data_IF_119873379232
#
_entry.id   IF_119873379232
#
_cell.length_a   1.000
_cell.length_b   1.000
_cell.length_c   1.000
_cell.angle_alpha   90.00
_cell.angle_beta   90.00
_cell.angle_gamma   90.00
#
_symmetry.space_group_name_H-M   'P 1'
#
loop_
_entity.id
_entity.type
_entity.pdbx_description
1 polymer ?
#
# COMPACT_ATOMS: atom_id res chain seq x y z
N UNK A 1 4.70 10.78 -19.99
CA UNK A 1 4.33 10.92 -18.55
C UNK A 1 2.79 9.77 -17.96
N UNK A 2 3.41 8.90 -17.09
CA UNK A 2 1.10 8.56 -16.53
C UNK A 2 0.51 9.23 -16.37
N UNK A 3 -0.94 8.92 -16.80
CA UNK A 3 -1.65 9.86 -16.52
C UNK A 3 -2.70 8.91 -14.96
N UNK A 4 -1.50 9.32 -14.06
CA UNK A 4 -2.62 9.47 -12.44
C UNK A 4 -4.06 9.35 -12.10
N UNK A 5 -4.72 10.37 -12.55
CA UNK A 5 -5.73 11.01 -12.50
C UNK A 5 -6.78 10.27 -13.35
N UNK A 6 -6.63 10.00 -14.10
CA UNK A 6 -7.30 9.02 -15.62
C UNK A 6 -7.32 8.02 -14.90
N UNK A 7 -5.99 7.19 -14.12
CA UNK A 7 -6.12 5.56 -14.09
C UNK A 7 -7.08 5.40 -12.91
N UNK A 8 -6.69 6.87 -12.03
CA UNK A 8 -7.54 6.55 -10.63
C UNK A 8 -9.00 6.44 -10.89
N UNK A 9 -9.41 7.75 -12.08
CA UNK A 9 -10.90 8.19 -11.66
C UNK A 9 -11.78 6.82 -12.53
N UNK A 10 -10.83 6.27 -13.75
CA UNK A 10 -10.95 4.80 -14.25
C UNK A 10 -11.64 3.90 -13.57
N UNK A 11 -10.79 3.17 -12.42
CA UNK A 11 -10.90 2.44 -11.18
C UNK A 11 -12.16 2.87 -10.18
N UNK A 12 -12.56 4.11 -9.91
CA UNK A 12 -13.27 4.53 -8.75
C UNK A 12 -14.51 4.19 -9.67
N UNK A 13 -14.76 4.65 -10.74
CA UNK A 13 -16.37 4.76 -11.58
C UNK A 13 -16.27 3.46 -12.38
N UNK A 14 -15.37 2.19 -11.85
CA UNK A 14 -15.59 1.06 -12.46
C UNK A 14 -15.46 0.15 -11.72
N UNK A 15 -15.90 0.32 -10.41
CA UNK A 15 -15.26 -0.53 -8.61
C UNK A 15 -14.14 -0.87 -8.57
N UNK A 16 -13.17 -0.44 -9.17
CA UNK A 16 -12.02 -1.19 -8.99
C UNK A 16 -11.12 -1.04 -8.56
N UNK A 17 -11.38 -0.73 -6.86
CA UNK A 17 -10.29 -0.09 -6.22
C UNK A 17 -9.48 -1.36 -5.85
N UNK A 18 -9.61 -2.42 -6.09
CA UNK A 18 -8.48 -3.34 -5.46
C UNK A 18 -7.79 -3.34 -7.00
N UNK A 19 -7.79 -3.70 -7.70
CA UNK A 19 -7.08 -3.61 -9.01
C UNK A 19 -6.37 -2.51 -9.24
N UNK A 20 -6.63 -1.47 -8.59
CA UNK A 20 -5.94 0.58 -8.55
C UNK A 20 -4.41 -0.35 -7.86
N UNK A 21 -5.24 -0.16 -6.79
CA UNK A 21 -4.37 -0.58 -5.03
C UNK A 21 -2.84 -1.51 -5.40
N UNK A 22 -3.28 -2.71 -6.55
CA UNK A 22 -2.83 -3.74 -6.98
C UNK A 22 -1.44 -3.30 -7.96
N UNK A 23 -2.11 -2.32 -8.97
CA UNK A 23 -1.72 -2.30 -10.01
C UNK A 23 -1.66 -3.39 -11.26
N UNK A 24 -3.29 -4.17 -11.30
CA UNK A 24 -3.32 -5.01 -12.23
C UNK A 24 -4.10 -4.90 -13.37
N UNK A 25 -3.36 -5.28 -14.53
CA UNK A 25 -3.24 -5.19 -15.96
C UNK A 25 -3.89 -3.44 -16.02
N UNK A 26 -4.96 -2.61 -16.55
CA UNK A 26 -4.58 -1.73 -16.97
C UNK A 26 -4.53 -0.47 -15.81
N UNK A 27 -4.17 -0.77 -14.90
CA UNK A 27 -4.15 0.39 -13.51
C UNK A 27 -2.67 0.33 -13.51
N UNK A 28 -1.66 -0.59 -13.98
CA UNK A 28 -0.58 -0.79 -13.37
C UNK A 28 0.09 0.91 -13.95
N UNK A 29 0.84 1.17 -12.59
CA UNK A 29 1.32 2.12 -12.87
C UNK A 29 2.43 2.22 -12.79
N UNK A 30 3.75 1.82 -14.00
CA UNK A 30 5.07 1.22 -13.83
C UNK A 30 6.30 2.28 -12.70
N UNK A 31 6.23 1.32 -12.19
CA UNK A 31 7.43 1.49 -10.79
C UNK A 31 8.54 1.59 -11.59
N UNK A 32 9.75 2.13 -11.37
CA UNK A 32 11.28 1.59 -11.44
C UNK A 32 11.64 1.70 -10.06
N UNK A 33 12.27 1.20 -9.58
CA UNK A 33 13.74 1.32 -7.78
C UNK A 33 14.33 -0.01 -7.90
N UNK A 34 15.22 0.82 -7.24
CA UNK A 34 16.56 -0.26 -7.29
C UNK A 34 16.30 -1.55 -6.23
N UNK A 35 15.48 -1.48 -5.71
CA UNK A 35 14.88 -3.07 -4.45
C UNK A 35 14.04 -3.65 -5.57
N UNK A 36 13.79 -3.49 -6.42
CA UNK A 36 12.65 -4.42 -6.93
C UNK A 36 13.65 -5.42 -7.99
N UNK A 37 13.33 -7.00 -8.24
CA UNK A 37 13.61 -7.45 -9.18
C UNK A 37 13.70 -6.51 -10.89
N UNK A 38 14.51 -6.71 -11.51
CA UNK A 38 14.61 -5.92 -13.13
C UNK A 38 13.29 -6.08 -14.03
N UNK A 39 12.38 -7.17 -13.54
CA UNK A 39 10.95 -7.45 -14.26
C UNK A 39 10.01 -7.10 -13.80
N UNK A 40 10.11 -6.87 -12.22
CA UNK A 40 8.97 -7.22 -11.65
C UNK A 40 7.96 -5.99 -11.65
N UNK A 41 6.75 -6.50 -11.51
CA UNK A 41 4.82 -6.03 -11.90
C UNK A 41 4.86 -5.40 -10.50
N UNK A 42 5.45 -4.12 -10.13
CA UNK A 42 5.18 -3.13 -8.87
C UNK A 42 4.63 -1.80 -9.66
N UNK A 43 3.36 -1.13 -8.74
CA UNK A 43 2.35 -0.05 -8.89
C UNK A 43 3.89 0.82 -8.05
N UNK A 44 3.67 2.19 -8.63
CA UNK A 44 3.92 3.38 -7.97
C UNK A 44 3.29 3.56 -6.75
N UNK A 45 3.07 2.86 -5.80
CA UNK A 45 2.59 3.77 -4.17
C UNK A 45 2.53 5.17 -4.63
N UNK A 46 3.89 5.25 -4.43
CA UNK A 46 4.40 6.60 -4.24
C UNK A 46 4.43 8.00 -5.02
N UNK A 47 3.76 7.74 -6.21
CA UNK A 47 3.07 8.64 -7.09
C UNK A 47 1.12 8.21 -7.10
N UNK A 48 0.78 7.39 -7.25
CA UNK A 48 -0.58 6.53 -7.82
C UNK A 48 -1.47 7.41 -6.19
N UNK A 49 -0.81 7.49 -5.24
CA UNK A 49 -1.88 7.50 -3.91
C UNK A 49 -1.68 9.28 -3.92
N UNK A 50 -0.40 10.76 -4.12
CA UNK A 50 -0.77 11.43 -4.06
C UNK A 50 -0.83 12.43 -5.50
N UNK A 51 -0.57 11.75 -6.55
CA UNK A 51 -1.00 12.26 -7.77
C UNK A 51 -2.07 11.63 -8.63
N UNK A 52 -2.68 10.63 -8.29
CA UNK A 52 -3.91 10.06 -8.90
C UNK A 52 -5.07 10.36 -7.48
N UNK A 53 -5.02 9.35 -6.56
CA UNK A 53 -6.03 9.48 -5.93
C UNK A 53 -6.41 10.89 -5.09
N UNK A 54 -5.40 11.14 -4.47
CA UNK A 54 -5.66 12.39 -3.77
C UNK A 54 -6.01 13.74 -4.63
N UNK A 55 -5.29 13.47 -5.88
CA UNK A 55 -5.51 14.60 -6.53
C UNK A 55 -6.79 14.70 -7.42
N UNK A 56 -7.74 13.59 -7.87
CA UNK A 56 -8.92 12.98 -8.30
C UNK A 56 -9.75 13.70 -6.88
N UNK A 57 -9.51 13.08 -6.09
CA UNK A 57 -10.35 13.70 -4.45
C UNK A 57 -10.42 15.54 -4.73
N UNK A 58 -9.55 15.83 -4.88
CA UNK A 58 -9.25 17.44 -4.79
C UNK A 58 -9.50 17.90 -5.94
N UNK A 59 -10.10 16.93 -6.95
CA UNK A 59 -11.09 17.41 -7.90
C UNK A 59 -12.75 18.08 -7.55
N UNK A 60 -12.98 17.27 -6.76
CA UNK A 60 -14.39 17.24 -6.37
C UNK A 60 -15.33 16.05 -6.84
N UNK A 61 -16.32 15.88 -5.93
CA UNK A 61 -17.19 14.79 -6.78
C UNK A 61 -16.53 13.48 -6.30
N UNK A 62 -15.76 12.85 -5.34
CA UNK A 62 -15.37 11.57 -5.27
C UNK A 62 -15.47 11.74 -3.93
N UNK A 63 -15.77 12.25 -2.42
CA UNK A 63 -15.94 12.13 -1.34
C UNK A 63 -15.73 10.67 -0.67
N UNK A 64 -16.47 9.49 -1.59
CA UNK A 64 -16.88 8.29 -0.86
C UNK A 64 -15.12 7.35 -1.29
N UNK A 65 -14.21 8.21 -2.07
CA UNK A 65 -12.90 7.36 -1.97
C UNK A 65 -12.18 6.86 -1.07
N UNK A 66 -12.29 7.74 0.42
CA UNK A 66 -11.89 6.89 1.34
C UNK A 66 -12.18 5.43 2.08
N UNK A 67 -13.44 5.45 1.97
CA UNK A 67 -14.44 4.41 2.20
C UNK A 67 -14.38 3.49 1.31
N UNK A 68 -14.01 3.56 0.17
CA UNK A 68 -13.56 2.81 -1.06
C UNK A 68 -12.29 2.08 -0.50
N UNK A 69 -11.12 2.68 -0.18
CA UNK A 69 -10.23 2.23 0.18
C UNK A 69 -10.37 1.49 0.86
N UNK A 70 -10.42 1.67 2.11
CA UNK A 70 -11.09 0.78 3.33
C UNK A 70 -11.61 -0.39 3.31
N UNK A 71 -12.70 -0.25 2.12
CA UNK A 71 -13.19 -1.44 2.11
C UNK A 71 -12.47 -2.36 1.02
N UNK A 72 -11.99 -1.80 0.19
CA UNK A 72 -10.36 -2.88 -0.82
C UNK A 72 -9.67 -3.06 0.03
N UNK A 73 -9.25 -2.44 1.14
CA UNK A 73 -8.02 -2.68 1.62
C UNK A 73 -8.20 -4.08 2.72
N UNK A 74 -9.40 -3.91 3.39
CA UNK A 74 -10.14 -4.90 4.50
C UNK A 74 -10.09 -6.28 3.55
N UNK A 75 -10.54 -6.26 2.08
CA UNK A 75 -10.67 -7.07 1.11
C UNK A 75 -9.45 -8.24 1.14
N UNK A 76 -8.66 -7.33 0.37
CA UNK A 76 -7.00 -7.44 0.09
C UNK A 76 -6.73 -7.99 1.64
N UNK A 77 -7.03 -8.00 2.71
CA UNK A 77 -5.92 -8.18 3.79
C UNK A 77 -7.14 -9.76 3.92
N UNK A 78 -7.88 -10.29 3.61
CA UNK A 78 -8.50 -11.75 3.14
C UNK A 78 -8.03 -12.69 2.31
N UNK A 79 -7.64 -11.76 1.13
CA UNK A 79 -6.99 -12.14 -0.08
C UNK A 79 -5.60 -13.04 0.12
N UNK A 80 -4.77 -12.97 -1.24
CA UNK A 80 -4.30 -13.75 -1.23
C UNK A 80 -2.32 -13.41 -0.74
N UNK A 81 -1.49 -13.53 -0.44
CA UNK A 81 -0.13 -13.32 0.20
C UNK A 81 -0.14 -11.97 -1.10
N UNK A 82 0.17 -11.57 -2.12
CA UNK A 82 0.38 -10.47 -2.58
C UNK A 82 -0.89 -9.46 -2.26
N UNK A 83 -1.93 -9.75 -2.15
CA UNK A 83 -3.06 -8.58 -1.67
C UNK A 83 -2.72 -7.95 -0.49
N UNK A 84 -1.90 -9.21 0.34
CA UNK A 84 -2.07 -8.64 1.70
C UNK A 84 -0.38 -7.67 1.63
N UNK A 85 0.40 -8.27 1.14
CA UNK A 85 1.37 -7.19 0.32
C UNK A 85 0.92 -6.12 0.35
N UNK A 86 0.77 -6.11 -0.59
CA UNK A 86 -0.17 -4.55 -1.17
C UNK A 86 -1.02 -3.20 -0.45
N UNK A 87 -1.55 -3.98 0.48
CA UNK A 87 -2.46 -3.59 1.73
C UNK A 87 -1.57 -3.16 2.99
N UNK A 88 -0.82 -3.59 3.02
CA UNK A 88 0.41 -3.36 4.44
C UNK A 88 1.18 -1.88 3.07
N UNK A 89 1.28 -2.20 1.71
CA UNK A 89 2.29 -1.16 1.31
C UNK A 89 1.13 -0.03 1.27
N UNK A 90 0.08 0.14 0.64
CA UNK A 90 -1.21 1.44 0.44
C UNK A 90 -1.10 2.06 2.36
N UNK A 91 -1.27 1.09 3.36
CA UNK A 91 -1.46 1.43 4.48
C UNK A 91 0.31 2.31 4.63
N UNK A 92 1.29 2.11 4.41
CA UNK A 92 2.60 2.67 5.02
C UNK A 92 2.40 4.03 3.93
N UNK A 93 2.20 4.23 2.38
CA UNK A 93 2.03 5.07 1.99
C UNK A 93 1.45 6.11 2.71
N UNK A 94 0.51 5.78 2.99
CA UNK A 94 -1.00 6.67 3.88
C UNK A 94 -0.30 6.75 4.57
N UNK A 95 0.10 6.59 5.45
CA UNK A 95 1.11 7.21 6.53
C UNK A 95 2.08 8.07 6.91
N UNK A 96 2.79 7.33 5.52
CA UNK A 96 4.12 8.82 5.30
C UNK A 96 3.35 9.90 4.62
N UNK A 97 2.33 10.16 3.75
CA UNK A 97 1.70 11.13 3.40
C UNK A 97 0.83 11.85 4.57
N UNK A 98 0.24 11.20 5.09
CA UNK A 98 -0.82 11.55 6.16
C UNK A 98 -0.02 12.78 7.17
N UNK A 99 1.33 12.13 7.56
CA UNK A 99 2.30 12.52 8.50
C UNK A 99 3.18 13.89 7.52
N UNK A 100 3.56 13.66 6.36
CA UNK A 100 3.92 14.64 5.65
C UNK A 100 3.61 16.84 5.81
N UNK A 101 4.80 16.79 6.35
CA UNK A 101 4.26 18.58 7.04
C UNK A 101 4.04 19.46 5.49
N UNK A 102 4.46 19.18 4.56
CA UNK A 102 4.19 20.53 3.65
C UNK A 102 3.37 19.92 2.20
N UNK A 103 2.94 19.06 2.44
CA UNK A 103 1.79 18.40 1.40
C UNK A 103 0.99 17.38 2.31
N UNK A 104 -0.19 17.84 3.07
CA UNK A 104 -0.81 17.44 3.61
C UNK A 104 -1.76 16.61 2.86
N UNK A 105 -1.90 15.01 3.41
CA UNK A 105 -3.05 13.97 2.72
C UNK A 105 -4.41 14.44 3.05
N UNK A 106 -5.43 15.25 1.74
CA UNK A 106 -6.39 15.41 1.80
C UNK A 106 -7.90 14.22 2.31
N UNK A 107 -6.93 13.20 2.92
CA UNK A 107 -8.03 12.69 4.84
C UNK A 107 -6.76 12.11 4.71
N UNK A 108 -7.91 11.13 6.24
CA UNK A 108 -6.54 10.46 6.90
C UNK A 108 -7.47 8.94 6.79
N UNK A 109 -6.99 7.77 6.57
CA UNK A 109 -7.44 6.33 7.00
C UNK A 109 -6.59 5.12 7.19
N UNK A 110 -5.02 6.25 7.54
CA UNK A 110 -3.86 5.06 8.09
C UNK A 110 -4.18 4.06 9.59
N UNK A 111 -4.80 5.62 10.58
CA UNK A 111 -5.09 4.88 11.81
C UNK A 111 -6.39 4.05 11.87
N UNK A 112 -7.35 4.02 10.38
CA UNK A 112 -8.53 2.84 10.60
C UNK A 112 -8.37 1.39 10.08
N UNK A 113 -7.54 1.30 9.23
CA UNK A 113 -7.08 0.42 8.78
C UNK A 113 -5.46 -0.38 9.27
N UNK A 114 -5.14 1.06 10.25
CA UNK A 114 -4.05 -0.04 11.03
C UNK A 114 -4.17 -1.62 11.67
N UNK A 115 -5.42 -1.95 12.19
CA UNK A 115 -5.32 -3.06 13.05
C UNK A 115 -5.38 -4.42 12.10
N UNK A 116 -6.48 -3.91 11.06
CA UNK A 116 -6.86 -4.83 10.29
C UNK A 116 -5.87 -5.45 9.13
N UNK A 117 -4.35 -4.47 8.88
CA UNK A 117 -3.82 -4.83 7.97
C UNK A 117 -2.73 -5.58 8.30
N UNK A 118 -2.30 -4.82 9.63
CA UNK A 118 -1.33 -5.56 10.71
C UNK A 118 -1.94 -7.25 10.83
N UNK A 119 -2.64 -7.23 11.29
CA UNK A 119 -3.45 -8.49 11.82
C UNK A 119 -3.01 -9.72 10.76
N UNK A 120 -3.68 -9.12 9.26
CA UNK A 120 -3.40 -9.97 8.63
C UNK A 120 -2.12 -10.17 7.87
N UNK A 121 -0.88 -9.39 8.24
CA UNK A 121 0.21 -9.41 7.69
C UNK A 121 1.17 -10.57 8.78
N UNK A 122 0.39 -10.62 10.04
CA UNK A 122 1.19 -11.66 10.92
C UNK A 122 0.16 -12.55 11.13
N UNK A 123 -0.52 -12.95 10.45
CA UNK A 123 -1.29 -14.00 10.01
C UNK A 123 -1.21 -15.02 8.80
N UNK A 124 -0.56 -13.83 7.98
CA UNK A 124 0.37 -14.97 6.75
C UNK A 124 1.97 -14.39 6.77
N UNK A 125 2.57 -14.32 8.13
CA UNK A 125 3.98 -14.22 8.23
C UNK A 125 4.34 -15.22 7.75
N UNK A 126 4.14 -16.87 7.96
CA UNK A 126 4.63 -17.89 7.00
C UNK A 126 4.44 -18.21 5.46
N UNK A 127 3.43 -18.07 5.10
CA UNK A 127 3.51 -17.06 3.42
C UNK A 127 4.50 -16.23 3.08
N UNK A 128 4.59 -15.09 3.86
CA UNK A 128 4.95 -14.12 3.31
C UNK A 128 6.73 -14.07 3.55
N UNK A 129 7.39 -15.04 4.63
CA UNK A 129 8.42 -15.51 4.63
C UNK A 129 8.78 -16.88 3.31
N UNK A 130 7.63 -16.88 2.78
CA UNK A 130 8.35 -17.82 1.33
C UNK A 130 8.13 -17.08 0.19
N UNK A 131 7.89 -15.71 0.06
CA UNK A 131 7.27 -14.83 -0.93
C UNK A 131 8.35 -14.30 -1.59
N UNK A 132 9.10 -14.61 -2.77
CA UNK A 132 10.08 -13.85 -2.70
C UNK A 132 9.93 -12.95 -4.03
N UNK A 133 9.02 -12.57 -4.07
CA UNK A 133 8.45 -11.55 -5.25
C UNK A 133 8.60 -9.88 -5.08
N UNK A 134 8.51 -9.17 -6.01
CA UNK A 134 8.84 -7.84 -5.73
C UNK A 134 10.09 -7.37 -4.42
N UNK A 135 9.81 -6.34 -3.68
CA UNK A 135 10.69 -6.34 -3.10
C UNK A 135 11.61 -7.30 -1.73
N UNK A 136 10.30 -8.76 -1.60
CA UNK A 136 11.13 -10.20 -0.83
C UNK A 136 12.13 -10.48 -1.88
N UNK A 137 12.35 -10.43 -2.69
CA UNK A 137 13.97 -10.96 -3.19
C UNK A 137 14.69 -10.77 -2.91
N UNK A 138 15.24 -9.58 -2.20
CA UNK A 138 16.56 -8.74 -1.79
C UNK A 138 16.72 -9.29 0.01
N UNK A 139 15.09 -10.19 0.52
CA UNK A 139 15.28 -10.63 1.74
C UNK A 139 15.23 -11.89 1.84
N UNK A 140 16.22 -12.57 3.06
CA UNK A 140 16.56 -13.49 3.16
C UNK A 140 15.31 -14.45 3.55
N UNK A 141 13.96 -13.54 4.48
CA UNK A 141 12.95 -14.17 5.04
C UNK A 141 11.81 -13.32 3.80
N UNK A 142 12.16 -12.92 2.45
CA UNK A 142 11.26 -12.96 1.87
C UNK A 142 10.32 -11.73 1.66
N UNK A 143 9.27 -11.85 1.40
CA UNK A 143 8.31 -10.21 1.57
C UNK A 143 8.14 -9.86 3.44
N UNK A 144 8.21 -10.78 3.81
CA UNK A 144 8.23 -10.52 5.73
C UNK A 144 9.49 -9.54 6.06
N UNK A 145 10.47 -10.25 5.44
CA UNK A 145 11.94 -9.32 5.73
C UNK A 145 11.67 -7.69 5.27
N UNK A 146 10.75 -7.57 3.88
CA UNK A 146 10.88 -6.62 3.70
C UNK A 146 9.87 -5.42 4.66
N UNK A 147 8.51 -6.12 5.22
CA UNK A 147 7.73 -5.69 5.83
C UNK A 147 8.28 -5.40 7.55
N UNK A 148 9.42 -6.63 7.98
CA UNK A 148 10.44 -5.77 9.17
C UNK A 148 10.78 -3.99 8.57
N UNK A 149 11.52 -4.34 7.52
CA UNK A 149 12.16 -3.20 7.52
C UNK A 149 11.47 -2.06 7.57
N UNK A 150 10.19 -1.51 6.75
CA UNK A 150 9.08 -0.74 6.83
C UNK A 150 8.65 -0.53 8.27
N UNK A 151 8.26 -1.73 8.98
CA UNK A 151 7.51 -1.52 10.58
C UNK A 151 8.62 -0.50 11.16
N UNK A 152 9.32 -1.19 10.80
CA UNK A 152 10.71 -0.42 11.74
C UNK A 152 10.72 1.22 11.51
N UNK A 153 10.62 1.91 10.41
CA UNK A 153 10.39 3.30 9.51
C UNK A 153 9.30 3.78 10.22
N UNK A 154 8.20 2.67 10.37
CA UNK A 154 7.28 3.24 10.77
C UNK A 154 7.05 3.45 12.30
N UNK A 155 7.80 2.57 13.18
CA UNK A 155 8.28 3.12 14.62
C UNK A 155 9.35 4.27 14.99
N UNK A 156 10.44 4.32 13.85
CA UNK A 156 11.27 5.27 14.32
C UNK A 156 10.78 6.26 13.81
N UNK A 157 10.61 6.67 12.64
CA UNK A 157 10.18 7.72 12.00
C UNK A 157 9.13 8.62 11.98
N UNK A 158 7.80 7.59 12.50
CA UNK A 158 6.39 8.25 12.35
C UNK A 158 5.23 7.62 13.77
N UNK A 159 6.37 7.16 14.57
CA UNK A 159 6.43 6.92 15.93
C UNK A 159 4.56 6.30 16.24
N UNK A 160 4.86 5.50 14.61
CA UNK A 160 3.31 4.20 14.86
C UNK A 160 3.73 2.87 15.07
N UNK A 161 2.72 1.97 15.21
CA UNK A 161 2.60 0.40 15.04
C UNK A 161 3.96 0.44 16.61
N UNK A 162 4.31 0.82 17.18
CA UNK A 162 4.74 0.57 18.55
C UNK A 162 4.34 -0.50 19.16
N UNK A 163 3.29 -1.07 19.01
CA UNK A 163 2.67 -2.27 19.89
C UNK A 163 3.06 -3.97 19.02
N UNK A 164 3.43 -3.71 17.73
CA UNK A 164 3.91 -4.96 16.75
C UNK A 164 5.71 -4.84 16.63
N UNK A 165 5.80 -6.43 17.31
CA UNK A 165 6.77 -6.94 18.08
C UNK A 165 6.90 -7.52 16.19
N UNK A 166 8.49 -7.52 15.80
CA UNK A 166 8.27 -7.78 14.66
C UNK A 166 9.40 -9.09 14.55
N UNK A 167 10.10 -8.82 16.14
CA UNK A 167 11.20 -9.79 15.95
C UNK A 167 11.46 -11.20 16.64
N UNK A 168 10.10 -11.36 17.20
CA UNK A 168 9.79 -12.46 18.10
C UNK A 168 8.13 -12.92 17.24
N UNK A 169 7.61 -12.35 16.78
CA UNK A 169 5.89 -13.09 15.60
C UNK A 169 6.37 -13.73 14.65
#
# INVERSE_FOLDING_TARGET
>A
MIDYVGIARKAVECDDMIKLLEGKGEYRCKFFYYGFPPDADVTDWENLIPRGIYALYNEGGYDYIPDMIIEAIKEMCEGDVEEVYCAFRVFFNSVMDEKEKFKPAPFRISEQIKPVVMQSVFNNKEKLSKCFDWEGWSHSDGMWGAIKRWVKILQEDYETCLEYDMEDA
#
